data_IF_392691256656
#
_entry.id   IF_392691256656
#
_cell.length_a   1.000
_cell.length_b   1.000
_cell.length_c   1.000
_cell.angle_alpha   90.00
_cell.angle_beta   90.00
_cell.angle_gamma   90.00
#
_symmetry.space_group_name_H-M   'P 1'
#
loop_
_entity.id
_entity.type
_entity.pdbx_description
1 polymer ?
#
# COMPACT_ATOMS: atom_id res chain seq x y z
N UNK A 1 7.38 -16.04 17.10
CA UNK A 1 8.34 -16.20 15.38
C UNK A 1 7.39 -15.95 14.56
N UNK A 2 8.04 -14.85 13.84
CA UNK A 2 7.55 -13.74 12.58
C UNK A 2 7.77 -14.32 11.55
N UNK A 3 6.52 -15.33 10.93
CA UNK A 3 6.64 -15.65 9.62
C UNK A 3 6.55 -14.12 8.47
N UNK A 4 7.36 -13.98 7.95
CA UNK A 4 7.52 -13.46 6.83
C UNK A 4 6.76 -13.28 5.64
N UNK A 5 5.45 -12.93 5.44
CA UNK A 5 4.63 -13.38 4.40
C UNK A 5 5.46 -12.83 3.47
N UNK A 6 6.34 -13.51 2.44
CA UNK A 6 7.21 -13.34 1.22
C UNK A 6 6.13 -13.35 0.36
N UNK A 7 5.47 -12.36 -0.70
CA UNK A 7 5.59 -12.14 -2.19
C UNK A 7 3.65 -12.38 -2.14
N UNK A 8 3.02 -11.89 -1.64
CA UNK A 8 1.63 -11.69 -1.92
C UNK A 8 1.21 -10.49 -1.24
N UNK A 9 0.04 -10.01 -2.04
CA UNK A 9 -0.57 -8.60 -2.23
C UNK A 9 -2.02 -9.41 -0.83
N UNK A 10 -1.81 -8.55 -0.33
CA UNK A 10 -3.11 -8.59 1.29
C UNK A 10 -4.18 -8.17 0.28
N UNK A 11 -4.98 -8.36 0.06
CA UNK A 11 -6.79 -7.73 -0.06
C UNK A 11 -7.63 -8.23 1.39
N UNK A 12 -7.58 -7.25 1.44
CA UNK A 12 -8.58 -6.97 2.38
C UNK A 12 -10.55 -6.97 2.58
N UNK A 13 -11.11 -7.57 2.76
CA UNK A 13 -12.64 -7.96 2.17
C UNK A 13 -13.40 -7.37 2.89
N UNK A 14 -13.70 -6.38 3.18
CA UNK A 14 -14.73 -5.81 4.11
C UNK A 14 -16.24 -5.87 3.35
N UNK A 15 -17.12 -5.91 4.07
CA UNK A 15 -18.64 -5.89 4.00
C UNK A 15 -18.82 -5.64 2.79
N UNK A 16 -19.45 -6.53 1.70
CA UNK A 16 -19.93 -5.62 0.93
C UNK A 16 -22.03 -6.32 0.36
N UNK A 17 -22.10 -5.31 -0.01
CA UNK A 17 -23.03 -5.54 0.11
C UNK A 17 -23.79 -6.41 -1.05
N UNK A 18 -23.17 -6.63 -0.98
CA UNK A 18 -24.02 -7.35 -2.05
C UNK A 18 -24.19 -8.76 -2.97
N UNK A 19 -23.98 -9.11 -2.90
CA UNK A 19 -24.37 -9.99 -3.61
C UNK A 19 -24.86 -10.99 -3.55
N UNK A 20 -25.79 -11.83 -3.77
CA UNK A 20 -26.00 -13.05 -3.45
C UNK A 20 -25.70 -13.96 -4.83
N UNK A 21 -24.99 -14.76 -4.42
CA UNK A 21 -24.58 -16.36 -5.64
C UNK A 21 -23.89 -15.81 -6.55
N UNK A 22 -23.12 -16.55 -7.56
CA UNK A 22 -22.54 -16.60 -8.74
C UNK A 22 -23.49 -15.48 -9.71
N UNK A 23 -24.49 -15.45 -9.57
CA UNK A 23 -25.07 -14.35 -10.27
C UNK A 23 -25.69 -13.09 -9.48
N UNK A 24 -24.86 -11.82 -9.82
CA UNK A 24 -25.21 -10.79 -9.07
C UNK A 24 -26.42 -9.66 -9.21
N UNK A 25 -27.39 -10.79 -9.27
CA UNK A 25 -28.72 -10.26 -9.63
C UNK A 25 -29.54 -9.90 -8.63
N UNK A 26 -29.71 -8.49 -8.34
CA UNK A 26 -30.18 -7.93 -7.17
C UNK A 26 -31.27 -7.63 -7.28
N UNK A 27 -32.19 -8.09 -7.32
CA UNK A 27 -33.84 -8.40 -7.35
C UNK A 27 -33.94 -7.95 -5.59
N UNK A 28 -34.30 -6.86 -5.04
CA UNK A 28 -35.63 -6.41 -3.86
C UNK A 28 -34.88 -6.02 -3.04
N UNK A 29 -35.05 -4.87 -1.88
CA UNK A 29 -35.93 -4.44 -1.18
C UNK A 29 -35.63 -5.15 0.90
N UNK A 30 -35.36 -4.40 1.37
CA UNK A 30 -35.70 -4.31 2.35
C UNK A 30 -34.29 -3.76 3.81
N UNK A 31 -35.18 -3.17 4.98
CA UNK A 31 -34.46 -2.87 5.45
C UNK A 31 -33.84 -4.21 6.30
N UNK A 32 -32.00 -3.85 6.44
CA UNK A 32 -31.68 -4.96 6.96
C UNK A 32 -30.99 -5.51 7.95
N UNK A 33 -31.44 -6.13 8.69
CA UNK A 33 -31.70 -6.01 10.27
C UNK A 33 -30.92 -7.57 9.67
N UNK A 34 -29.96 -8.03 9.08
CA UNK A 34 -29.09 -9.63 9.23
C UNK A 34 -27.55 -9.22 9.18
N UNK A 35 -27.13 -9.23 10.07
CA UNK A 35 -25.61 -9.22 10.39
C UNK A 35 -25.25 -10.92 9.65
N UNK A 36 -25.89 -12.10 9.63
CA UNK A 36 -25.29 -13.42 9.05
C UNK A 36 -25.60 -13.04 7.50
N UNK A 37 -26.68 -12.76 7.19
CA UNK A 37 -26.49 -12.37 5.55
C UNK A 37 -25.27 -11.78 5.35
N UNK A 38 -25.06 -10.33 5.78
CA UNK A 38 -23.73 -9.36 5.32
C UNK A 38 -22.32 -10.54 5.17
N UNK A 39 -22.20 -10.92 6.41
CA UNK A 39 -21.43 -12.38 6.33
C UNK A 39 -20.73 -13.11 5.72
N UNK A 40 -21.53 -13.69 5.09
CA UNK A 40 -22.37 -14.90 3.96
C UNK A 40 -21.67 -14.15 2.53
N UNK A 41 -22.33 -12.78 1.93
CA UNK A 41 -21.54 -12.07 1.08
C UNK A 41 -20.17 -11.77 0.88
N UNK A 42 -19.97 -11.15 2.35
CA UNK A 42 -18.02 -11.03 2.03
C UNK A 42 -17.39 -12.43 2.29
N UNK A 43 -18.31 -13.45 2.60
CA UNK A 43 -17.29 -14.73 2.31
C UNK A 43 -17.66 -15.44 0.82
N UNK A 44 -18.40 -14.96 0.25
CA UNK A 44 -19.21 -14.92 -1.41
C UNK A 44 -17.80 -14.76 -2.05
N UNK A 45 -17.69 -13.38 -2.08
CA UNK A 45 -16.88 -12.39 -2.57
C UNK A 45 -15.19 -13.09 -2.22
N UNK A 46 -15.12 -13.09 -1.10
CA UNK A 46 -14.00 -13.76 -0.35
C UNK A 46 -13.41 -14.89 -1.39
N UNK A 47 -14.24 -16.05 -1.59
CA UNK A 47 -14.09 -17.82 -2.48
C UNK A 47 -14.45 -16.67 -3.86
N UNK A 48 -14.78 -15.60 -4.23
CA UNK A 48 -14.76 -15.69 -5.87
C UNK A 48 -13.27 -14.88 -5.79
N UNK A 49 -12.73 -14.11 -5.28
CA UNK A 49 -11.58 -13.54 -5.31
C UNK A 49 -10.67 -14.62 -5.14
N UNK A 50 -10.92 -15.80 -4.68
CA UNK A 50 -9.31 -16.72 -4.07
C UNK A 50 -9.45 -17.76 -5.34
N UNK A 51 -10.83 -17.81 -5.62
CA UNK A 51 -10.84 -19.08 -7.24
C UNK A 51 -9.80 -17.89 -8.49
N UNK A 52 -10.13 -16.72 -8.32
CA UNK A 52 -9.25 -16.31 -9.38
C UNK A 52 -7.79 -15.53 -8.95
N UNK A 53 -7.45 -16.30 -7.81
CA UNK A 53 -5.78 -16.28 -7.50
C UNK A 53 -5.50 -15.08 -6.56
N UNK A 54 -6.42 -14.69 -6.28
CA UNK A 54 -6.12 -13.02 -5.54
C UNK A 54 -6.77 -13.61 -3.74
N UNK A 55 -5.41 -13.25 -3.03
CA UNK A 55 -5.32 -13.93 -2.02
C UNK A 55 -5.84 -12.52 -0.68
N UNK A 56 -6.63 -13.08 -0.01
CA UNK A 56 -7.89 -12.41 0.86
C UNK A 56 -7.34 -12.59 2.51
N UNK A 57 -6.87 -11.89 2.80
CA UNK A 57 -6.08 -11.56 3.99
C UNK A 57 -7.29 -11.84 5.37
N UNK A 58 -8.06 -11.13 5.31
CA UNK A 58 -8.75 -10.86 6.41
C UNK A 58 -10.95 -10.72 5.95
N UNK A 59 -11.49 -10.75 6.19
CA UNK A 59 -12.47 -10.43 6.36
C UNK A 59 -13.59 -10.02 7.51
N UNK A 60 -13.91 -8.48 7.53
CA UNK A 60 -13.58 -7.98 8.73
C UNK A 60 -15.48 -7.68 8.26
N UNK A 61 -16.18 -7.20 9.51
CA UNK A 61 -17.76 -7.08 10.04
C UNK A 61 -17.84 -5.30 10.12
N UNK A 62 -16.82 -4.72 10.39
CA UNK A 62 -16.66 -2.97 11.00
C UNK A 62 -15.76 -2.46 10.55
N UNK A 63 -15.95 -1.16 10.27
CA UNK A 63 -14.71 -0.55 9.97
C UNK A 63 -13.75 -0.36 10.88
N UNK A 64 -13.98 0.28 11.94
CA UNK A 64 -12.77 -0.11 13.19
C UNK A 64 -11.47 -1.72 13.09
N UNK A 65 -12.62 -2.39 12.48
CA UNK A 65 -11.63 -3.82 12.32
C UNK A 65 -10.77 -3.71 11.22
N UNK A 66 -11.27 -3.21 9.98
CA UNK A 66 -10.42 -2.88 9.21
C UNK A 66 -9.31 -1.45 9.02
N UNK A 67 -9.57 -0.59 9.80
CA UNK A 67 -8.69 0.03 9.71
C UNK A 67 -7.34 -0.65 10.92
N UNK A 68 -7.69 -1.22 11.59
CA UNK A 68 -6.65 -1.98 12.35
C UNK A 68 -6.09 -3.37 11.77
N UNK A 69 -6.37 -3.85 11.10
CA UNK A 69 -6.21 -4.78 10.28
C UNK A 69 -5.38 -4.15 8.88
N UNK A 70 -5.40 -2.82 8.51
CA UNK A 70 -4.76 -2.24 7.41
C UNK A 70 -3.43 -1.93 8.35
N UNK A 71 -3.08 -1.42 9.11
CA UNK A 71 -2.01 -0.62 10.56
C UNK A 71 -1.11 -1.98 10.29
N UNK A 72 -1.71 -3.57 10.61
CA UNK A 72 -1.29 -4.67 10.47
C UNK A 72 -0.49 -5.45 9.45
N UNK A 73 -0.54 -4.15 8.35
CA UNK A 73 0.16 -5.00 7.03
C UNK A 73 0.57 -3.24 6.16
N UNK A 74 1.77 -4.30 5.25
CA UNK A 74 2.49 -3.38 4.66
C UNK A 74 1.94 -2.08 3.63
N UNK A 75 1.00 -2.91 2.83
CA UNK A 75 -0.07 -2.33 1.43
C UNK A 75 -1.16 -2.97 1.42
N UNK A 76 -2.03 -2.93 0.89
CA UNK A 76 -3.07 -3.91 0.44
C UNK A 76 -4.33 -2.99 -0.29
N UNK A 77 -5.62 -3.55 -0.63
CA UNK A 77 -6.58 -3.50 -1.10
C UNK A 77 -7.96 -3.57 0.08
N UNK A 78 -8.75 -2.50 0.34
CA UNK A 78 -9.68 -2.71 1.43
C UNK A 78 -11.20 -2.81 0.02
N UNK A 79 -11.95 -3.83 -0.05
CA UNK A 79 -13.16 -3.85 -0.38
C UNK A 79 -14.27 -3.90 0.24
N UNK A 80 -15.01 -2.75 0.28
CA UNK A 80 -15.91 -2.56 0.97
C UNK A 80 -17.10 -1.94 0.67
N UNK A 81 -18.48 -1.51 1.05
CA UNK A 81 -19.96 -1.06 0.78
C UNK A 81 -19.70 0.59 1.68
N UNK A 82 -21.01 1.07 0.91
CA UNK A 82 -20.72 1.95 1.49
C UNK A 82 -20.92 2.69 2.92
N UNK A 83 -21.64 1.74 3.47
CA UNK A 83 -21.36 2.20 5.29
C UNK A 83 -21.33 0.84 5.87
N UNK A 84 -20.58 1.21 7.15
CA UNK A 84 -20.57 0.05 8.29
C UNK A 84 -20.96 0.07 9.26
N UNK A 85 -21.84 -0.51 10.03
CA UNK A 85 -22.59 -0.49 11.26
C UNK A 85 -21.67 0.69 12.30
N UNK A 86 -20.54 0.97 12.00
CA UNK A 86 -19.84 1.85 13.07
C UNK A 86 -19.27 3.24 12.08
N UNK A 87 -19.17 2.81 11.28
CA UNK A 87 -18.88 4.06 9.88
C UNK A 87 -18.88 4.62 8.59
N UNK A 88 -18.85 5.24 8.25
CA UNK A 88 -18.96 5.74 6.33
C UNK A 88 -17.53 5.01 5.87
N UNK A 89 -17.49 4.77 4.52
CA UNK A 89 -16.12 4.43 4.05
C UNK A 89 -15.44 5.54 3.72
N UNK A 90 -16.20 6.98 3.77
CA UNK A 90 -15.44 8.19 3.74
C UNK A 90 -14.34 7.88 5.02
N UNK A 91 -15.10 7.75 6.50
CA UNK A 91 -14.20 7.99 7.37
C UNK A 91 -13.22 7.01 7.78
N UNK A 92 -13.64 5.85 7.18
CA UNK A 92 -12.22 4.50 6.43
C UNK A 92 -11.29 4.74 6.16
N UNK A 93 -11.39 5.08 5.16
CA UNK A 93 -10.58 6.06 3.99
C UNK A 93 -9.81 6.99 4.53
N UNK A 94 -10.14 8.00 5.50
CA UNK A 94 -9.48 8.82 6.27
C UNK A 94 -9.04 8.10 7.78
N UNK A 95 -8.57 6.73 7.81
CA UNK A 95 -8.29 6.24 8.93
C UNK A 95 -7.35 5.30 9.01
N UNK A 96 -7.07 4.53 7.16
CA UNK A 96 -6.51 3.82 6.66
C UNK A 96 -4.80 4.36 6.16
N UNK A 97 -4.09 3.87 6.42
CA UNK A 97 -2.89 4.47 5.63
C UNK A 97 -2.57 4.69 4.24
N UNK A 98 -2.31 5.65 4.03
CA UNK A 98 -1.90 6.02 2.33
C UNK A 98 -1.49 5.03 1.28
N UNK A 99 -0.45 4.14 2.22
CA UNK A 99 -0.18 3.30 0.90
C UNK A 99 -1.68 1.89 0.62
N UNK A 100 -2.54 1.51 0.87
CA UNK A 100 -3.52 1.11 1.20
C UNK A 100 -5.07 2.05 -0.27
N UNK A 101 -4.87 1.03 -1.23
CA UNK A 101 -5.90 1.31 -1.97
C UNK A 101 -7.29 1.02 -1.68
N UNK A 102 -8.56 1.90 -1.61
CA UNK A 102 -9.66 1.36 -1.25
C UNK A 102 -10.74 0.97 -2.44
N UNK A 103 -11.90 0.14 -2.25
CA UNK A 103 -12.25 -0.08 -4.17
C UNK A 103 -14.30 -0.35 -3.15
N UNK A 104 -14.54 0.49 -3.23
CA UNK A 104 -15.82 0.71 -2.71
C UNK A 104 -17.34 -0.12 -3.91
N UNK A 105 -18.05 -0.34 -2.97
CA UNK A 105 -19.22 -1.67 -3.90
C UNK A 105 -20.58 -0.26 -3.49
N UNK A 106 -20.90 0.83 -4.65
CA UNK A 106 -22.15 0.69 -4.01
C UNK A 106 -23.15 1.39 -4.88
N UNK A 107 -24.22 1.09 -4.53
CA UNK A 107 -25.90 1.41 -4.88
C UNK A 107 -25.67 2.58 -5.84
N UNK A 108 -26.79 2.54 -6.97
CA UNK A 108 -26.69 3.70 -7.73
C UNK A 108 -26.63 4.90 -7.02
N UNK A 109 -27.60 4.82 -6.12
CA UNK A 109 -28.16 5.94 -5.24
C UNK A 109 -26.99 6.93 -4.21
N UNK A 110 -25.96 5.49 -3.75
CA UNK A 110 -24.82 6.22 -3.30
C UNK A 110 -23.60 6.06 -4.39
N UNK A 111 -23.79 6.04 -5.68
CA UNK A 111 -22.75 5.87 -6.30
C UNK A 111 -21.65 7.36 -6.80
N UNK A 112 -22.57 8.39 -7.08
CA UNK A 112 -21.98 9.42 -7.35
C UNK A 112 -21.26 10.24 -6.06
N UNK A 113 -21.74 10.13 -5.08
CA UNK A 113 -21.18 10.27 -3.87
C UNK A 113 -19.68 9.18 -3.21
N UNK A 114 -19.52 8.35 -3.97
CA UNK A 114 -18.17 7.81 -3.98
C UNK A 114 -17.31 7.95 -4.91
N UNK A 115 -17.83 8.33 -5.83
CA UNK A 115 -17.10 9.05 -7.38
C UNK A 115 -16.82 10.35 -7.19
N UNK A 116 -17.21 11.55 -6.40
CA UNK A 116 -17.10 12.70 -6.16
C UNK A 116 -15.86 12.40 -4.95
N UNK A 117 -15.67 11.26 -4.04
CA UNK A 117 -14.99 11.32 -2.87
C UNK A 117 -12.82 10.80 -4.31
N UNK A 118 -13.10 10.60 -5.01
CA UNK A 118 -11.84 10.06 -5.69
C UNK A 118 -11.26 8.88 -5.88
N UNK A 119 -12.57 7.82 -4.49
CA UNK A 119 -12.00 6.46 -4.22
C UNK A 119 -12.37 5.77 -5.59
N UNK A 120 -12.18 4.91 -5.51
CA UNK A 120 -12.69 4.10 -6.86
C UNK A 120 -13.92 3.21 -6.76
N UNK A 121 -14.75 2.85 -6.90
CA UNK A 121 -16.04 2.89 -6.66
C UNK A 121 -16.88 1.88 -7.99
N UNK A 122 -17.63 1.11 -7.54
CA UNK A 122 -18.23 0.24 -8.75
C UNK A 122 -19.71 0.20 -8.09
N UNK A 123 -20.86 0.53 -9.47
CA UNK A 123 -22.35 0.59 -9.06
C UNK A 123 -22.84 -0.88 -8.73
N UNK A 124 -23.71 -1.02 -7.75
CA UNK A 124 -24.57 -2.38 -8.31
C UNK A 124 -25.45 -1.91 -9.48
N UNK A 125 -25.86 -3.52 -9.80
CA UNK A 125 -25.64 -4.84 -9.99
C UNK A 125 -24.35 -4.74 -10.49
N UNK A 126 -23.22 -5.81 -9.85
CA UNK A 126 -22.06 -5.85 -9.57
C UNK A 126 -22.02 -7.15 -10.90
N UNK A 127 -21.38 -6.94 -12.53
CA UNK A 127 -20.52 -8.17 -13.08
C UNK A 127 -19.51 -8.53 -12.12
N UNK A 128 -19.49 -9.66 -12.01
CA UNK A 128 -18.49 -10.22 -11.78
C UNK A 128 -17.12 -10.05 -12.67
N UNK A 129 -17.12 -10.28 -13.65
CA UNK A 129 -16.20 -9.54 -14.65
C UNK A 129 -15.85 -8.37 -14.25
N UNK A 130 -16.27 -7.74 -14.42
CA UNK A 130 -15.67 -6.45 -14.49
C UNK A 130 -15.25 -5.68 -12.86
N UNK A 131 -15.72 -7.02 -11.89
CA UNK A 131 -15.68 -6.69 -10.62
C UNK A 131 -13.76 -7.19 -10.41
N UNK A 132 -13.93 -8.42 -11.08
CA UNK A 132 -12.45 -9.15 -10.87
C UNK A 132 -11.30 -8.38 -11.99
N UNK A 133 -11.65 -7.96 -13.04
CA UNK A 133 -10.98 -6.73 -13.90
C UNK A 133 -10.14 -6.14 -12.83
N UNK A 134 -11.49 -4.86 -12.38
CA UNK A 134 -10.57 -4.07 -11.30
C UNK A 134 -9.73 -3.97 -10.58
N UNK A 135 -10.48 -5.21 -9.68
CA UNK A 135 -9.95 -5.70 -8.16
C UNK A 135 -8.12 -6.29 -9.11
N UNK A 136 -7.96 -7.30 -9.81
CA UNK A 136 -6.93 -7.58 -10.49
C UNK A 136 -5.89 -6.13 -11.06
N UNK A 137 -6.61 -5.27 -11.58
CA UNK A 137 -5.74 -3.99 -11.99
C UNK A 137 -5.40 -3.08 -10.42
N UNK A 138 -6.47 -2.92 -9.93
CA UNK A 138 -5.80 -2.22 -8.67
C UNK A 138 -4.26 -2.84 -7.79
N UNK A 139 -5.13 -4.74 -7.59
CA UNK A 139 -3.67 -5.33 -6.79
C UNK A 139 -2.66 -4.94 -7.94
N UNK A 140 -2.27 -5.11 -9.41
CA UNK A 140 -1.04 -4.72 -10.03
C UNK A 140 -0.40 -3.41 -9.52
N UNK A 141 -1.09 -2.46 -9.61
CA UNK A 141 -1.12 -0.80 -9.13
C UNK A 141 0.32 -1.13 -7.90
N UNK A 142 -0.98 -1.39 -7.07
CA UNK A 142 -0.05 -1.72 -5.80
C UNK A 142 0.91 -2.58 -5.67
N UNK A 143 1.48 -3.86 -6.10
CA UNK A 143 2.55 -4.20 -6.71
C UNK A 143 3.58 -3.64 -7.54
N UNK A 144 3.24 -2.58 -8.25
CA UNK A 144 4.05 -2.03 -9.05
C UNK A 144 4.57 -0.89 -7.92
N UNK A 145 3.33 0.10 -7.36
CA UNK A 145 3.84 1.32 -6.58
C UNK A 145 4.98 1.09 -5.49
N UNK A 146 4.71 -0.89 -4.52
CA UNK A 146 5.53 -1.18 -3.57
C UNK A 146 6.54 -1.65 -4.19
N UNK A 147 7.33 -1.76 -5.66
CA UNK A 147 8.08 -2.31 -6.33
C UNK A 147 9.17 -0.52 -5.81
N UNK A 148 8.26 -0.13 -7.08
CA UNK A 148 8.81 1.27 -6.74
C UNK A 148 9.33 1.99 -5.68
N UNK A 149 8.45 2.07 -4.40
CA UNK A 149 8.89 2.60 -3.04
C UNK A 149 9.97 1.80 -3.05
N UNK A 150 10.29 0.19 -3.09
CA UNK A 150 11.24 -0.67 -2.58
C UNK A 150 12.52 -0.27 -3.29
N UNK A 151 12.37 0.48 -4.63
CA UNK A 151 13.93 0.62 -5.54
C UNK A 151 14.27 2.45 -5.29
N UNK A 152 13.16 2.85 -4.66
CA UNK A 152 13.38 4.36 -4.46
C UNK A 152 14.39 4.92 -3.56
N UNK A 153 16.13 5.01 -3.75
CA UNK A 153 16.92 5.57 -2.80
C UNK A 153 16.33 6.22 -1.65
N UNK A 154 15.95 5.62 -0.55
CA UNK A 154 16.09 6.26 0.84
C UNK A 154 16.54 7.55 0.29
N UNK A 155 15.51 9.06 1.03
CA UNK A 155 16.32 10.25 0.78
C UNK A 155 17.27 10.03 2.12
N UNK A 156 18.52 10.82 2.01
CA UNK A 156 19.30 10.88 3.06
C UNK A 156 18.82 12.59 3.73
N UNK A 157 18.92 12.27 5.41
CA UNK A 157 18.66 12.82 6.25
C UNK A 157 19.62 14.48 5.20
N UNK A 158 18.89 15.56 6.44
CA UNK A 158 20.22 16.42 6.31
C UNK A 158 21.62 16.56 6.89
N UNK A 159 21.64 15.66 7.87
CA UNK A 159 22.95 15.14 8.81
C UNK A 159 23.40 14.20 7.54
N UNK A 160 22.80 13.48 7.00
CA UNK A 160 23.81 12.69 5.79
C UNK A 160 24.08 13.40 4.77
N UNK A 161 23.44 14.46 4.41
CA UNK A 161 23.69 15.39 3.16
C UNK A 161 25.50 16.24 3.79
N UNK A 162 25.11 16.83 4.78
CA UNK A 162 26.32 17.44 5.26
C UNK A 162 27.85 16.70 5.62
N UNK A 163 27.64 15.16 5.87
CA UNK A 163 28.97 14.28 6.32
C UNK A 163 29.49 14.24 4.82
N UNK A 164 28.56 13.97 3.87
CA UNK A 164 28.92 13.49 2.48
C UNK A 164 29.69 14.97 1.87
N UNK A 165 28.82 16.01 2.34
CA UNK A 165 29.99 17.13 1.76
C UNK A 165 31.03 17.27 2.33
N UNK A 166 31.07 17.36 3.12
CA UNK A 166 32.56 17.42 4.66
C UNK A 166 33.35 16.74 3.62
N UNK A 167 33.01 15.17 3.73
CA UNK A 167 34.08 14.95 3.15
C UNK A 167 34.68 14.75 1.54
N UNK A 168 33.56 15.10 0.76
CA UNK A 168 33.99 15.83 -0.68
C UNK A 168 34.75 17.31 -0.39
N UNK A 169 34.22 18.27 0.24
CA UNK A 169 35.44 19.39 0.52
C UNK A 169 36.68 18.86 0.68
N UNK A 170 36.81 17.39 1.85
CA UNK A 170 38.01 17.62 2.10
C UNK A 170 38.68 16.88 1.06
N UNK A 171 38.22 15.57 0.13
CA UNK A 171 38.90 15.22 -0.82
C UNK A 171 39.43 15.86 -2.14
N UNK A 172 38.50 17.04 -1.99
CA UNK A 172 39.20 18.22 -2.96
C UNK A 172 40.43 19.29 -2.55
N UNK A 173 40.55 19.49 -1.34
CA UNK A 173 41.31 19.72 -0.53
C UNK A 173 42.96 18.83 -0.10
N UNK A 174 42.42 17.38 0.07
CA UNK A 174 43.71 16.77 0.29
C UNK A 174 44.15 16.47 -1.45
N UNK A 175 43.47 16.02 -2.04
CA UNK A 175 43.61 15.39 -3.64
C UNK A 175 43.53 16.08 -4.64
N UNK A 176 43.22 17.67 -4.36
CA UNK A 176 42.65 18.28 -5.77
C UNK A 176 41.98 17.66 -6.39
N UNK A 177 41.03 17.16 -5.91
CA UNK A 177 39.72 16.85 -7.05
C UNK A 177 38.64 18.18 -6.99
N UNK A 178 37.98 17.69 -8.38
CA UNK A 178 36.41 18.69 -8.34
C UNK A 178 35.91 18.12 -7.77
N UNK A 179 34.42 18.74 -7.48
CA UNK A 179 33.36 18.42 -7.06
C UNK A 179 32.89 16.88 -7.15
N UNK A 180 32.91 16.57 -8.76
CA UNK A 180 32.46 15.39 -9.43
C UNK A 180 33.55 13.90 -9.22
N UNK A 181 34.57 14.95 -9.38
CA UNK A 181 35.41 13.76 -9.11
C UNK A 181 35.78 13.24 -7.35
N UNK A 182 35.87 13.91 -6.52
CA UNK A 182 35.53 13.57 -5.07
C UNK A 182 34.08 12.68 -4.84
N UNK A 183 33.36 13.08 -5.57
CA UNK A 183 31.60 12.48 -5.37
C UNK A 183 32.08 11.09 -6.06
N UNK A 184 32.82 10.65 -7.18
CA UNK A 184 32.97 9.40 -8.42
C UNK A 184 33.76 8.73 -6.96
N UNK A 185 35.41 9.44 -6.47
CA UNK A 185 35.73 8.95 -5.09
C UNK A 185 34.94 8.33 -4.29
N UNK A 186 34.32 8.67 -3.44
CA UNK A 186 33.51 8.50 -2.90
C UNK A 186 32.65 7.15 -2.88
N UNK A 187 31.44 6.96 -4.15
CA UNK A 187 31.05 6.13 -4.89
C UNK A 187 31.87 4.71 -4.92
N UNK A 188 33.06 5.06 -5.67
CA UNK A 188 33.54 4.01 -6.00
C UNK A 188 33.85 3.84 -4.39
N UNK A 189 34.64 4.02 -3.84
CA UNK A 189 35.26 3.37 -2.38
C UNK A 189 34.04 3.09 -1.87
N UNK A 190 33.23 3.50 -1.68
CA UNK A 190 31.86 2.81 -1.01
C UNK A 190 31.15 1.66 -1.56
N UNK A 191 31.37 1.65 -3.00
CA UNK A 191 30.84 0.11 -3.61
C UNK A 191 32.28 -1.09 -3.49
N UNK A 192 33.62 -0.75 -3.61
CA UNK A 192 34.54 -1.78 -3.52
C UNK A 192 34.94 -2.16 -1.86
N UNK A 193 34.37 -1.28 -1.02
CA UNK A 193 34.30 -1.50 0.22
C UNK A 193 33.26 -2.39 1.26
N UNK A 194 32.22 -2.27 -0.15
CA UNK A 194 30.35 -2.58 0.31
C UNK A 194 29.85 -2.26 1.37
N UNK A 195 30.03 -0.74 1.78
CA UNK A 195 29.58 -0.01 2.96
C UNK A 195 28.45 1.25 1.81
N UNK A 196 28.03 1.82 2.80
CA UNK A 196 27.14 2.98 2.69
C UNK A 196 28.09 4.33 2.70
N UNK A 197 27.87 5.08 1.17
CA UNK A 197 28.27 6.77 1.18
C UNK A 197 28.45 7.18 2.02
N UNK A 198 27.55 7.11 3.04
CA UNK A 198 27.51 8.05 4.06
C UNK A 198 28.60 7.58 5.51
N UNK A 199 28.66 5.99 5.34
CA UNK A 199 29.71 5.07 6.35
C UNK A 199 30.84 5.80 5.64
N UNK A 200 31.43 5.49 4.86
CA UNK A 200 32.60 5.95 3.90
C UNK A 200 32.98 7.34 4.11
N UNK A 201 32.17 8.16 3.94
CA UNK A 201 32.11 9.60 3.77
C UNK A 201 32.47 9.85 5.67
N UNK A 202 31.93 9.42 6.71
CA UNK A 202 32.47 8.68 8.34
C UNK A 202 33.78 9.03 8.04
N UNK A 203 34.53 7.61 7.21
CA UNK A 203 35.56 6.91 7.23
C UNK A 203 37.06 7.89 7.35
N UNK A 204 36.05 8.62 5.47
CA UNK A 204 37.36 9.40 5.19
C UNK A 204 37.43 11.21 6.15
N UNK A 205 36.63 11.41 7.04
CA UNK A 205 36.86 12.76 7.70
C UNK A 205 37.49 11.95 9.42
N UNK A 206 37.24 10.56 10.13
CA UNK A 206 37.83 10.32 11.06
C UNK A 206 39.45 9.87 10.49
N UNK A 207 39.68 9.75 9.20
CA UNK A 207 41.06 8.93 9.06
C UNK A 207 41.93 10.13 9.40
N UNK A 208 41.26 11.55 9.42
CA UNK A 208 42.40 12.55 9.17
C UNK A 208 42.26 13.02 11.19
N UNK A 209 41.97 13.15 11.59
CA UNK A 209 42.55 13.05 13.54
C UNK A 209 43.32 12.13 13.62
N UNK A 210 43.92 11.37 12.83
CA UNK A 210 45.13 10.40 13.53
C UNK A 210 46.76 10.95 12.54
N UNK A 211 46.46 12.07 12.24
CA UNK A 211 47.82 12.63 11.75
C UNK A 211 47.97 14.00 12.04
#
# INVERSE_FOLDING_TARGET
>A
VRGCCFGKCNCTIWKXXXXKGADFNLKKRGHYDNLNAKIEEAKSIKNLLVRHGINVTQVCTTGAQAAQAADACDDGLIICGYQYPDMLFSELAANIPDYFDMLVIASRVHYEACRESGITCLPMPLRTQDFINTVSLTVENILWERKKRKTKPKERTEEEKKVIKAAKLKLMDDNGFDEQGAHRYLQKKSMDNGINIVEMAYMILEHTALF
#
